data_IF_248972319602
#
_entry.id   IF_248972319602
#
_cell.length_a   1.000
_cell.length_b   1.000
_cell.length_c   1.000
_cell.angle_alpha   90.00
_cell.angle_beta   90.00
_cell.angle_gamma   90.00
#
_symmetry.space_group_name_H-M   'P 1'
#
loop_
_entity.id
_entity.type
_entity.pdbx_description
1 polymer ?
#
# COMPACT_ATOMS: atom_id res chain seq x y z
N UNK A 1 35.49 7.23 -2.56
CA UNK A 1 35.06 8.36 -3.77
C UNK A 1 33.54 8.70 -3.02
N UNK A 2 33.68 10.00 -2.19
CA UNK A 2 32.48 10.68 -1.39
C UNK A 2 31.17 10.79 -2.28
N UNK A 3 30.44 10.06 -2.49
CA UNK A 3 29.23 10.32 -2.93
C UNK A 3 28.31 11.62 -2.76
N UNK A 4 29.05 12.31 -2.27
CA UNK A 4 28.41 13.53 -1.66
C UNK A 4 27.85 14.90 -2.61
N UNK A 5 26.79 15.48 -2.35
CA UNK A 5 26.29 16.22 -3.37
C UNK A 5 27.03 17.89 -2.98
N UNK A 6 27.78 18.39 -4.26
CA UNK A 6 28.75 19.41 -3.67
C UNK A 6 27.98 20.59 -3.05
N UNK A 7 26.78 20.90 -3.43
CA UNK A 7 25.79 21.95 -2.60
C UNK A 7 25.34 22.05 -1.57
N UNK A 8 24.79 20.25 -0.96
CA UNK A 8 24.05 20.41 -0.06
C UNK A 8 24.58 19.53 1.10
N UNK A 9 25.90 18.81 0.76
CA UNK A 9 26.11 17.88 1.53
C UNK A 9 25.95 16.83 2.24
N UNK A 10 24.63 16.19 1.60
CA UNK A 10 23.77 15.26 1.79
C UNK A 10 24.20 14.27 0.44
N UNK A 11 24.00 12.98 1.04
CA UNK A 11 24.23 11.80 -0.23
C UNK A 11 23.42 11.95 -1.01
N UNK A 12 24.18 12.24 -2.89
CA UNK A 12 23.59 12.62 -4.05
C UNK A 12 22.79 11.52 -4.85
N UNK A 13 22.75 10.19 -3.64
CA UNK A 13 22.68 9.19 -4.88
C UNK A 13 21.15 8.46 -3.09
N UNK A 14 19.96 9.03 -3.54
CA UNK A 14 19.06 8.46 -3.07
C UNK A 14 19.26 6.74 -3.33
N UNK A 15 19.20 5.76 -2.03
CA UNK A 15 19.53 4.36 -2.26
C UNK A 15 18.39 3.46 -3.26
N UNK A 16 18.96 3.77 -4.83
CA UNK A 16 18.16 3.28 -6.10
C UNK A 16 17.64 1.45 -5.62
N UNK A 17 18.26 0.77 -4.95
CA UNK A 17 18.79 -0.08 -4.36
C UNK A 17 17.28 -0.35 -3.48
N UNK A 18 17.37 0.23 -2.26
CA UNK A 18 16.92 0.26 -1.18
C UNK A 18 15.06 0.72 -1.47
N UNK A 19 15.02 1.89 -2.63
CA UNK A 19 13.71 2.25 -3.10
C UNK A 19 12.88 1.16 -3.66
N UNK A 20 13.79 0.21 -4.72
CA UNK A 20 12.97 -0.80 -4.96
C UNK A 20 12.41 -1.81 -4.50
N UNK A 21 13.74 -2.38 -3.48
CA UNK A 21 13.24 -3.19 -2.15
C UNK A 21 11.70 -2.70 -1.67
N UNK A 22 11.70 -1.58 -1.08
CA UNK A 22 10.71 -1.34 -0.58
C UNK A 22 9.35 -0.83 -1.51
N UNK A 23 9.46 -0.18 -2.93
CA UNK A 23 8.65 -0.90 -4.08
C UNK A 23 7.85 -2.24 -3.95
N UNK A 24 8.85 -2.76 -4.24
CA UNK A 24 8.19 -4.41 -4.18
C UNK A 24 8.00 -4.97 -2.65
N UNK A 25 8.16 -4.96 -1.20
CA UNK A 25 7.32 -4.94 -0.56
C UNK A 25 6.28 -4.14 0.35
N UNK A 26 6.46 -3.18 -0.86
CA UNK A 26 4.78 -2.91 -0.94
C UNK A 26 3.29 -3.66 -1.83
N UNK A 27 3.76 -4.13 -2.90
CA UNK A 27 3.04 -5.05 -3.57
C UNK A 27 3.24 -6.37 -3.22
N UNK A 28 3.95 -6.96 -2.35
CA UNK A 28 3.63 -8.33 -1.29
C UNK A 28 2.78 -7.70 -0.51
N UNK A 29 2.42 -6.74 0.02
CA UNK A 29 1.99 -6.65 1.37
C UNK A 29 0.06 -6.48 0.78
N UNK A 30 0.23 -5.93 -0.57
CA UNK A 30 -0.96 -5.81 -0.82
C UNK A 30 -1.66 -6.61 -1.40
N UNK A 31 -1.22 -7.85 -1.91
CA UNK A 31 -2.12 -8.86 -1.63
C UNK A 31 -2.70 -9.53 -0.53
N UNK A 32 -1.71 -9.64 0.62
CA UNK A 32 -2.41 -10.53 1.47
C UNK A 32 -3.30 -9.34 2.36
N UNK A 33 -3.03 -7.99 2.12
CA UNK A 33 -4.40 -7.08 2.72
C UNK A 33 -5.57 -7.14 2.02
N UNK A 34 -5.53 -7.47 0.11
CA UNK A 34 -6.69 -7.64 -0.57
C UNK A 34 -7.13 -8.85 0.05
N UNK A 35 -6.96 -9.78 0.24
CA UNK A 35 -7.10 -11.06 0.83
C UNK A 35 -7.96 -11.26 1.97
N UNK A 36 -6.86 -10.95 2.93
CA UNK A 36 -8.00 -10.42 4.27
C UNK A 36 -9.34 -9.85 4.33
N UNK A 37 -9.10 -8.47 3.55
CA UNK A 37 -9.83 -7.49 3.71
C UNK A 37 -11.49 -8.31 2.62
N UNK A 38 -11.33 -8.93 1.72
CA UNK A 38 -12.20 -9.22 1.18
C UNK A 38 -12.86 -10.23 1.88
N UNK A 39 -12.01 -11.44 2.67
CA UNK A 39 -12.36 -12.59 2.95
C UNK A 39 -13.49 -11.88 4.33
N UNK A 40 -13.08 -11.15 5.06
CA UNK A 40 -13.64 -10.17 6.72
C UNK A 40 -15.10 -10.04 6.04
N UNK A 41 -14.90 -9.09 4.70
CA UNK A 41 -16.11 -8.37 4.11
C UNK A 41 -17.10 -9.31 3.53
N UNK A 42 -16.83 -10.88 3.01
CA UNK A 42 -17.88 -11.90 2.83
C UNK A 42 -18.33 -12.19 4.26
N UNK A 43 -17.48 -12.51 5.75
CA UNK A 43 -17.58 -13.01 6.34
C UNK A 43 -18.90 -12.35 7.20
N UNK A 44 -18.66 -11.01 7.33
CA UNK A 44 -19.75 -10.16 7.98
C UNK A 44 -21.07 -10.45 6.44
N UNK A 45 -20.81 -10.53 5.25
CA UNK A 45 -22.03 -10.18 4.76
C UNK A 45 -22.66 -11.30 4.50
N UNK A 46 -21.81 -12.65 4.57
CA UNK A 46 -22.68 -13.93 4.92
C UNK A 46 -23.36 -14.18 6.35
N UNK A 47 -23.08 -13.88 7.76
CA UNK A 47 -22.86 -13.88 8.92
C UNK A 47 -23.93 -13.06 9.60
N UNK A 48 -24.01 -11.92 9.06
CA UNK A 48 -25.34 -10.92 9.47
C UNK A 48 -26.71 -11.09 8.58
N UNK A 49 -27.64 -11.54 9.44
CA UNK A 49 -29.15 -12.14 8.53
C UNK A 49 -29.96 -10.79 8.61
N UNK A 50 -29.50 -9.49 8.66
CA UNK A 50 -30.26 -8.22 8.49
C UNK A 50 -29.10 -7.18 7.53
N UNK A 51 -29.87 -6.50 6.74
CA UNK A 51 -29.47 -5.28 5.71
C UNK A 51 -27.87 -4.41 6.58
N UNK A 52 -28.04 -4.63 7.72
CA UNK A 52 -26.82 -4.01 8.91
C UNK A 52 -25.51 -4.73 8.36
N UNK A 53 -25.26 -5.74 8.11
CA UNK A 53 -24.18 -6.81 8.04
C UNK A 53 -24.05 -6.51 6.05
N UNK A 54 -24.97 -6.46 5.71
CA UNK A 54 -24.61 -6.50 4.00
C UNK A 54 -23.62 -4.63 4.17
N UNK A 55 -24.10 -3.77 4.84
CA UNK A 55 -23.49 -2.74 5.28
C UNK A 55 -22.27 -2.36 5.33
N UNK A 56 -22.02 -3.40 6.51
CA UNK A 56 -20.50 -3.40 6.86
C UNK A 56 -19.50 -4.12 6.26
N UNK A 57 -20.24 -5.07 5.57
CA UNK A 57 -19.40 -5.76 4.36
C UNK A 57 -18.58 -4.99 3.13
N UNK A 58 -19.80 -4.01 2.95
CA UNK A 58 -19.56 -3.39 2.13
C UNK A 58 -18.47 -2.48 2.38
N UNK A 59 -18.44 -1.80 3.37
CA UNK A 59 -17.78 -0.57 4.55
C UNK A 59 -16.19 -1.57 4.11
N UNK A 60 -16.32 -2.34 4.72
CA UNK A 60 -15.11 -3.15 4.84
C UNK A 60 -14.33 -3.86 3.60
N UNK A 61 -15.22 -3.97 2.60
CA UNK A 61 -14.71 -3.35 1.49
C UNK A 61 -13.80 -2.00 0.81
N UNK A 62 -14.85 -1.49 0.63
CA UNK A 62 -14.47 0.02 0.44
C UNK A 62 -13.36 0.36 1.29
N UNK A 63 -13.14 0.36 2.59
CA UNK A 63 -11.86 0.53 3.21
C UNK A 63 -10.51 -0.33 2.79
N UNK A 64 -10.72 -1.37 2.55
CA UNK A 64 -10.04 -2.52 1.98
C UNK A 64 -9.29 -1.93 0.99
N UNK A 65 -10.15 -1.68 -0.19
CA UNK A 65 -9.50 -0.77 -1.89
C UNK A 65 -9.04 0.90 -1.48
N UNK A 66 -9.44 1.20 -0.81
CA UNK A 66 -9.14 2.65 -0.16
C UNK A 66 -7.69 2.17 -0.04
N UNK A 67 -7.25 1.33 1.25
CA UNK A 67 -6.44 1.41 1.63
C UNK A 67 -5.38 1.21 0.44
N UNK A 68 -5.87 0.08 -0.19
CA UNK A 68 -4.98 -0.66 -1.62
C UNK A 68 -3.81 0.24 -2.35
N UNK A 69 -5.17 1.04 -2.74
CA UNK A 69 -5.22 2.77 -3.67
C UNK A 69 -3.87 3.48 -2.68
N UNK A 70 -4.27 3.92 -1.54
CA UNK A 70 -2.93 4.60 -0.87
C UNK A 70 -1.55 3.66 -0.55
N UNK A 71 -1.58 2.67 -0.52
CA UNK A 71 -0.70 2.03 -0.78
C UNK A 71 0.40 1.75 -2.44
N UNK A 72 -0.54 1.65 -3.46
CA UNK A 72 -0.08 1.70 -4.61
C UNK A 72 0.57 3.25 -4.97
N UNK A 73 0.15 4.62 -4.23
CA UNK A 73 0.26 5.92 -4.60
C UNK A 73 1.63 5.96 -3.86
N UNK A 74 1.44 5.74 -2.76
CA UNK A 74 3.05 5.46 -2.01
C UNK A 74 3.91 4.74 -2.79
N UNK A 75 3.52 3.69 -3.23
CA UNK A 75 4.55 2.98 -4.24
C UNK A 75 4.89 4.06 -5.49
N UNK A 76 4.05 4.64 -6.09
CA UNK A 76 4.32 5.82 -7.11
C UNK A 76 5.20 6.92 -6.62
N UNK A 77 4.80 7.36 -5.85
CA UNK A 77 5.58 8.18 -4.67
C UNK A 77 7.10 8.03 -4.75
N UNK A 78 7.26 6.80 -4.44
CA UNK A 78 8.96 6.29 -4.08
C UNK A 78 9.38 5.93 -5.43
N UNK A 79 8.61 5.36 -6.65
CA UNK A 79 9.32 5.38 -7.94
C UNK A 79 9.51 6.80 -8.31
N UNK A 80 9.18 7.65 -7.93
CA UNK A 80 8.62 9.18 -8.41
C UNK A 80 10.11 10.06 -8.36
N UNK A 81 9.96 9.71 -7.04
CA UNK A 81 12.09 9.97 -6.60
C UNK A 81 12.96 9.86 -7.07
N UNK A 82 12.59 8.89 -8.19
CA UNK A 82 13.91 8.57 -8.58
C UNK A 82 14.41 8.93 -9.75
N UNK A 83 13.21 10.19 -10.73
CA UNK A 83 13.36 10.44 -11.13
C UNK A 83 13.89 12.43 -11.29
#
# INVERSE_FOLDING_TARGET
>A
MDNLDSFTGLPAEVDDEAARRWASLIVKILWPVIVIGVLVGIIFWVTASSETGRDIGALCWCITFGASVALLSIRQAVLAERR
#
